data_IF_807618180177
#
_entry.id   IF_807618180177
#
_cell.length_a   1.000
_cell.length_b   1.000
_cell.length_c   1.000
_cell.angle_alpha   90.00
_cell.angle_beta   90.00
_cell.angle_gamma   90.00
#
_symmetry.space_group_name_H-M   'P 1'
#
loop_
_entity.id
_entity.type
_entity.pdbx_description
1 polymer ?
#
# COMPACT_ATOMS: atom_id res chain seq x y z
N UNK A 1 -24.86 -15.90 29.80
CA UNK A 1 -23.92 -14.84 29.24
C UNK A 1 -23.53 -15.03 28.38
N UNK A 2 -24.11 -15.88 27.25
CA UNK A 2 -24.35 -16.05 25.72
C UNK A 2 -24.77 -15.33 24.64
N UNK A 3 -25.62 -14.63 25.28
CA UNK A 3 -26.55 -13.54 24.13
C UNK A 3 -25.33 -11.92 24.11
N UNK A 4 -25.20 -11.58 25.39
CA UNK A 4 -24.12 -10.42 25.02
C UNK A 4 -22.91 -10.30 23.93
N UNK A 5 -22.28 -12.13 24.19
CA UNK A 5 -21.20 -12.66 22.84
C UNK A 5 -21.76 -12.46 21.69
N UNK A 6 -23.01 -12.88 21.50
CA UNK A 6 -23.49 -12.93 20.19
C UNK A 6 -23.97 -11.62 19.46
N UNK A 7 -24.80 -10.55 20.84
CA UNK A 7 -25.16 -9.32 19.83
C UNK A 7 -23.46 -8.71 19.96
N UNK A 8 -22.27 -8.50 20.23
CA UNK A 8 -21.58 -8.07 19.77
C UNK A 8 -20.58 -8.61 18.88
N UNK A 9 -20.77 -9.79 18.46
CA UNK A 9 -20.65 -10.42 17.07
C UNK A 9 -20.99 -10.02 16.02
N UNK A 10 -22.57 -9.98 15.85
CA UNK A 10 -23.48 -9.61 14.94
C UNK A 10 -22.80 -7.92 14.73
N UNK A 11 -22.66 -7.30 15.70
CA UNK A 11 -22.46 -6.17 15.47
C UNK A 11 -21.12 -5.73 14.85
N UNK A 12 -20.08 -6.44 15.45
CA UNK A 12 -18.73 -6.29 14.75
C UNK A 12 -18.96 -6.72 13.49
N UNK A 13 -19.66 -7.69 13.42
CA UNK A 13 -19.78 -8.36 11.43
C UNK A 13 -20.81 -7.42 10.31
N UNK A 14 -21.67 -6.41 11.34
CA UNK A 14 -22.56 -5.97 10.52
C UNK A 14 -21.55 -4.39 10.54
N UNK A 15 -20.56 -4.02 11.66
CA UNK A 15 -19.52 -3.20 10.96
C UNK A 15 -18.58 -3.16 9.95
N UNK A 16 -17.79 -4.82 10.11
CA UNK A 16 -16.88 -4.79 9.18
C UNK A 16 -17.65 -5.15 7.67
N UNK A 17 -18.69 -5.66 7.67
CA UNK A 17 -19.36 -5.89 5.86
C UNK A 17 -19.80 -4.44 5.93
N UNK A 18 -20.26 -3.55 6.27
CA UNK A 18 -20.14 -1.54 6.31
C UNK A 18 -19.18 -1.04 5.30
N UNK A 19 -17.66 -1.39 6.14
CA UNK A 19 -16.66 -0.90 5.91
C UNK A 19 -16.10 -1.27 5.12
N UNK A 20 -16.60 -2.84 4.42
CA UNK A 20 -16.04 -3.41 3.64
C UNK A 20 -16.70 -3.40 1.90
N UNK A 21 -17.97 -3.09 2.46
CA UNK A 21 -19.31 -2.57 0.73
C UNK A 21 -18.40 -0.98 0.78
N UNK A 22 -18.40 -0.06 1.72
CA UNK A 22 -17.67 1.20 1.55
C UNK A 22 -16.10 1.23 0.73
N UNK A 23 -15.21 0.34 1.26
CA UNK A 23 -14.02 0.28 0.76
C UNK A 23 -13.64 0.17 -0.81
N UNK A 24 -14.82 -1.60 -1.25
CA UNK A 24 -14.70 -1.71 -2.56
C UNK A 24 -14.86 -0.90 -3.54
N UNK A 25 -15.76 -0.11 -3.29
CA UNK A 25 -15.73 0.35 -5.04
C UNK A 25 -15.04 1.86 -4.77
N UNK A 26 -14.42 2.13 -3.69
CA UNK A 26 -12.97 3.46 -3.57
C UNK A 26 -11.69 2.54 -4.11
N UNK A 27 -12.05 1.37 -3.36
CA UNK A 27 -10.68 0.53 -3.77
C UNK A 27 -11.11 0.58 -5.96
N UNK A 28 -12.02 0.58 -6.31
CA UNK A 28 -12.24 0.23 -8.07
C UNK A 28 -11.32 1.93 -8.61
N UNK A 29 -11.93 2.72 -8.07
CA UNK A 29 -11.71 4.43 -7.92
C UNK A 29 -10.09 4.38 -8.55
N UNK A 30 -9.21 3.44 -7.09
CA UNK A 30 -7.57 2.88 -7.87
C UNK A 30 -7.26 2.51 -8.66
N UNK A 31 -8.10 1.90 -9.45
CA UNK A 31 -7.51 1.47 -10.34
C UNK A 31 -7.84 2.08 -11.73
N UNK A 32 -8.64 2.99 -11.56
CA UNK A 32 -9.36 3.58 -13.43
C UNK A 32 -9.17 4.70 -13.61
N UNK A 33 -8.03 5.64 -12.13
CA UNK A 33 -8.34 7.13 -12.40
C UNK A 33 -6.40 7.25 -12.74
N UNK A 34 -6.08 7.83 -13.36
CA UNK A 34 -5.03 8.77 -14.03
C UNK A 34 -4.67 9.53 -13.55
N UNK A 35 -5.04 9.99 -12.30
CA UNK A 35 -4.84 11.48 -11.77
C UNK A 35 -3.46 11.12 -10.93
N UNK A 36 -2.44 11.74 -11.28
CA UNK A 36 -0.87 12.50 -11.61
C UNK A 36 -0.54 12.40 -10.02
N UNK A 37 -0.86 11.82 -9.27
CA UNK A 37 -0.69 11.54 -7.77
C UNK A 37 -1.23 10.38 -7.10
N UNK A 38 -0.32 9.16 -7.70
CA UNK A 38 -1.59 7.48 -7.40
C UNK A 38 -0.52 7.13 -6.09
N UNK A 39 0.47 6.92 -6.53
CA UNK A 39 2.14 6.40 -5.58
C UNK A 39 1.36 6.60 -3.57
N UNK A 40 1.02 8.02 -2.80
CA UNK A 40 1.02 8.39 -2.25
C UNK A 40 -0.36 7.78 -1.72
N UNK A 41 -0.98 8.13 -2.54
CA UNK A 41 -2.63 7.57 -2.40
C UNK A 41 -2.98 5.95 -1.73
N UNK A 42 -1.73 5.16 -2.93
CA UNK A 42 -1.86 3.66 -2.38
C UNK A 42 -1.49 3.34 -1.17
N UNK A 43 -0.18 3.89 -0.47
CA UNK A 43 0.23 3.80 0.93
C UNK A 43 -0.38 3.83 1.52
N UNK A 44 -1.21 4.92 1.61
CA UNK A 44 -2.73 5.40 2.44
C UNK A 44 -3.57 4.04 2.55
N UNK A 45 -3.94 3.97 1.77
CA UNK A 45 -5.09 2.74 1.22
C UNK A 45 -4.45 1.33 1.88
N UNK A 46 -3.15 1.29 1.71
CA UNK A 46 -2.38 -0.26 2.36
C UNK A 46 -2.40 0.09 3.95
N UNK A 47 -1.83 1.19 4.24
CA UNK A 47 -1.32 1.37 5.85
C UNK A 47 -3.16 1.47 6.29
N UNK A 48 -3.97 2.32 6.09
CA UNK A 48 -5.54 2.16 6.68
C UNK A 48 -6.28 0.56 6.49
N UNK A 49 -5.69 -0.28 5.71
CA UNK A 49 -5.93 -1.94 5.85
C UNK A 49 -5.48 -2.54 6.83
N UNK A 50 -4.22 -2.34 6.70
CA UNK A 50 -3.25 -3.08 7.91
C UNK A 50 -3.82 -2.11 8.96
N UNK A 51 -3.50 -1.06 9.28
CA UNK A 51 -4.69 -0.53 11.08
C UNK A 51 -5.84 -1.53 11.28
N UNK A 52 -6.97 -1.76 9.72
CA UNK A 52 -7.94 -2.08 10.42
C UNK A 52 -7.65 -3.83 10.45
N UNK A 53 -6.73 -4.04 9.82
CA UNK A 53 -6.33 -5.86 10.10
C UNK A 53 -6.29 -5.69 11.72
N UNK A 54 -5.00 -5.35 12.53
CA UNK A 54 -4.90 -4.98 13.16
C UNK A 54 -5.93 -4.88 14.23
N UNK A 55 -7.37 -4.32 14.12
CA UNK A 55 -8.06 -3.83 14.91
C UNK A 55 -9.41 -4.78 14.70
N UNK A 56 -9.03 -5.45 13.78
CA UNK A 56 -10.70 -6.39 13.64
C UNK A 56 -10.19 -7.87 13.93
N UNK A 57 -9.12 -8.32 13.32
CA UNK A 57 -8.52 -9.40 12.90
C UNK A 57 -8.52 -10.01 11.71
N UNK A 58 -9.13 -9.30 10.93
CA UNK A 58 -10.08 -10.44 9.64
C UNK A 58 -9.04 -10.46 8.33
N UNK A 59 -8.62 -11.78 8.01
CA UNK A 59 -7.85 -11.24 7.02
C UNK A 59 -8.26 -10.70 5.76
N UNK A 60 -9.43 -10.85 5.66
CA UNK A 60 -9.85 -10.14 3.95
C UNK A 60 -9.12 -8.68 3.88
N UNK A 61 -9.04 -8.05 5.47
CA UNK A 61 -8.12 -7.01 5.05
C UNK A 61 -6.34 -6.83 4.71
N UNK A 62 -5.95 -7.94 5.40
CA UNK A 62 -4.81 -7.87 4.80
C UNK A 62 -4.19 -8.53 3.08
N UNK A 63 -5.53 -9.41 2.77
CA UNK A 63 -5.42 -9.81 1.36
C UNK A 63 -5.58 -8.89 0.46
N UNK A 64 -6.42 -7.76 0.81
CA UNK A 64 -7.06 -6.57 -0.01
C UNK A 64 -5.63 -5.73 0.03
N UNK A 65 -4.78 -5.74 1.26
CA UNK A 65 -3.54 -4.61 1.27
C UNK A 65 -2.44 -5.54 0.46
N UNK A 66 -2.46 -6.57 0.50
CA UNK A 66 -1.70 -7.54 -0.45
C UNK A 66 -1.79 -7.01 -2.26
N UNK A 67 -2.87 -7.17 -2.50
CA UNK A 67 -3.76 -7.37 -4.07
C UNK A 67 -3.20 -5.80 -4.45
N UNK A 68 -3.11 -4.79 -3.74
CA UNK A 68 -2.72 -3.25 -3.64
C UNK A 68 -0.89 -3.50 -4.03
N UNK A 69 -0.48 -4.04 -3.08
CA UNK A 69 0.99 -4.01 -3.00
C UNK A 69 1.75 -4.75 -3.99
N UNK A 70 1.22 -5.74 -4.35
CA UNK A 70 1.58 -6.82 -5.63
C UNK A 70 1.50 -6.04 -6.67
N UNK A 71 0.43 -5.40 -7.05
CA UNK A 71 0.35 -4.28 -8.05
C UNK A 71 0.83 -3.17 -8.44
N UNK A 72 1.76 -2.82 -7.57
CA UNK A 72 3.03 -1.65 -7.09
C UNK A 72 4.04 -2.42 -7.64
N UNK A 73 4.72 -3.25 -7.33
CA UNK A 73 5.85 -4.23 -7.36
C UNK A 73 6.82 -4.03 -8.87
N UNK A 74 5.76 -3.49 -9.64
CA UNK A 74 6.32 -2.79 -11.06
C UNK A 74 6.72 -2.01 -11.28
N UNK A 75 5.95 -0.99 -10.00
CA UNK A 75 6.48 0.79 -10.05
C UNK A 75 8.10 0.63 -9.55
N UNK A 76 8.67 -0.51 -8.74
CA UNK A 76 10.15 -0.83 -8.38
C UNK A 76 10.73 -1.06 -9.44
N UNK A 77 10.56 -2.03 -9.99
CA UNK A 77 11.39 -1.98 -11.51
C UNK A 77 12.19 -1.39 -12.42
N UNK A 78 12.90 -0.57 -11.76
CA UNK A 78 13.93 0.54 -12.40
C UNK A 78 15.50 -0.15 -12.33
N UNK A 79 16.14 0.55 -13.37
CA UNK A 79 17.63 0.26 -13.72
C UNK A 79 18.30 0.81 -12.51
N UNK A 80 17.74 2.21 -12.05
CA UNK A 80 18.15 3.40 -11.13
C UNK A 80 17.82 2.73 -9.30
N UNK A 81 16.82 2.02 -9.44
CA UNK A 81 16.64 1.36 -8.06
C UNK A 81 15.83 2.17 -7.33
N UNK A 82 14.91 3.45 -8.32
CA UNK A 82 14.25 4.46 -7.90
C UNK A 82 12.43 4.32 -8.11
N UNK A 83 11.68 4.29 -7.37
CA UNK A 83 10.63 3.65 -8.40
C UNK A 83 9.86 4.90 -8.77
N UNK A 84 9.21 4.32 -10.06
CA UNK A 84 8.23 5.23 -10.77
C UNK A 84 7.04 6.56 -10.17
N UNK A 85 7.26 7.29 -10.10
CA UNK A 85 6.09 8.08 -9.44
C UNK A 85 4.35 7.78 -9.75
N UNK A 86 4.18 7.29 -11.31
CA UNK A 86 3.31 6.81 -11.73
C UNK A 86 3.19 5.26 -12.67
N UNK A 87 1.98 4.54 -11.87
CA UNK A 87 1.41 3.12 -12.02
C UNK A 87 0.50 2.84 -12.41
N UNK A 88 0.28 2.26 -13.42
CA UNK A 88 -1.52 2.10 -14.03
C UNK A 88 -1.22 0.71 -13.28
N UNK A 89 -2.23 0.85 -12.13
CA UNK A 89 -2.21 -0.36 -11.44
C UNK A 89 -2.97 -1.56 -12.18
N UNK A 90 -3.71 -1.30 -13.20
CA UNK A 90 -4.62 -2.25 -13.84
C UNK A 90 -4.55 -2.71 -15.24
N UNK A 91 -3.06 -2.09 -15.63
CA UNK A 91 -2.10 -2.27 -17.02
C UNK A 91 -0.67 -2.49 -16.29
N UNK A 92 -0.66 -2.38 -15.00
CA UNK A 92 1.33 -2.57 -14.51
C UNK A 92 2.24 -1.39 -14.74
N UNK A 93 1.65 -0.64 -16.07
CA UNK A 93 2.41 -0.08 -16.84
C UNK A 93 2.70 1.36 -15.44
N UNK A 94 4.19 1.29 -15.54
CA UNK A 94 4.72 2.71 -14.83
C UNK A 94 5.43 3.50 -15.52
N UNK A 95 5.63 4.60 -15.27
CA UNK A 95 5.95 5.70 -16.38
C UNK A 95 6.74 6.82 -15.24
N UNK A 96 7.41 7.36 -15.61
CA UNK A 96 7.96 9.28 -15.08
C UNK A 96 6.97 10.28 -15.34
N UNK A 97 6.56 11.32 -14.80
CA UNK A 97 5.79 12.22 -15.35
C UNK A 97 6.85 12.61 -16.45
N UNK A 98 6.46 13.75 -17.78
CA UNK A 98 7.51 14.11 -18.51
C UNK A 98 7.83 15.42 -18.08
N UNK A 99 7.28 16.39 -16.93
CA UNK A 99 7.44 17.34 -16.21
C UNK A 99 8.26 17.26 -15.46
N UNK A 100 8.73 15.94 -15.11
CA UNK A 100 9.66 15.77 -14.08
C UNK A 100 11.21 15.87 -14.37
N UNK A 101 11.11 15.63 -16.27
CA UNK A 101 12.47 15.45 -17.06
C UNK A 101 12.80 13.54 -16.92
N UNK A 102 12.10 13.08 -16.32
CA UNK A 102 12.08 11.53 -15.79
C UNK A 102 12.79 11.41 -14.40
N UNK A 103 12.51 12.16 -13.47
CA UNK A 103 13.21 12.10 -11.88
C UNK A 103 12.09 11.86 -11.08
N UNK A 104 12.21 11.07 -9.82
CA UNK A 104 11.48 10.66 -9.53
C UNK A 104 11.11 11.57 -7.61
N UNK A 105 10.50 11.67 -7.22
CA UNK A 105 9.72 12.33 -6.07
C UNK A 105 10.24 11.47 -4.69
N UNK A 106 11.22 11.48 -4.44
CA UNK A 106 11.87 10.87 -2.92
C UNK A 106 10.95 10.97 -1.72
N UNK A 107 9.95 11.95 -1.55
CA UNK A 107 9.23 11.53 -0.61
C UNK A 107 7.97 10.88 -1.02
N UNK A 108 8.01 10.58 -1.75
CA UNK A 108 6.25 9.62 -2.38
C UNK A 108 7.16 8.59 -2.00
N UNK A 109 8.12 8.47 -2.74
CA UNK A 109 9.46 6.91 -2.42
C UNK A 109 9.35 5.83 -1.17
N UNK A 110 10.00 7.76 -0.67
CA UNK A 110 10.25 7.16 0.92
C UNK A 110 9.46 6.84 1.76
N UNK A 111 7.64 7.00 1.34
CA UNK A 111 6.69 6.55 2.91
C UNK A 111 6.14 5.21 2.30
N UNK A 112 6.62 5.07 1.27
CA UNK A 112 6.40 3.39 0.61
C UNK A 112 6.90 2.40 1.30
N UNK A 113 8.24 3.03 1.62
CA UNK A 113 9.17 1.84 2.27
C UNK A 113 8.27 1.13 3.50
N UNK A 114 7.84 2.03 4.62
CA UNK A 114 7.41 1.86 5.70
C UNK A 114 6.28 0.93 5.43
N UNK A 115 5.06 1.19 4.52
CA UNK A 115 4.12 0.50 4.11
C UNK A 115 4.97 -1.17 3.87
N UNK A 116 5.81 -1.30 2.74
CA UNK A 116 6.12 -2.16 2.42
C UNK A 116 6.68 -3.17 3.57
N UNK A 117 7.77 -2.44 4.62
CA UNK A 117 7.93 -3.68 5.46
C UNK A 117 7.01 -3.70 6.92
N UNK A 118 6.18 -2.84 6.57
CA UNK A 118 4.71 -3.20 7.89
C UNK A 118 3.84 -4.19 6.99
N UNK A 119 3.55 -4.59 5.80
CA UNK A 119 3.20 -5.75 4.93
C UNK A 119 3.99 -6.89 5.29
N UNK A 120 5.04 -6.86 5.02
CA UNK A 120 6.47 -7.90 4.79
C UNK A 120 6.05 -8.63 6.63
N UNK A 121 5.82 -7.95 7.20
CA UNK A 121 5.91 -7.72 9.15
C UNK A 121 4.49 -8.99 9.05
N UNK A 122 3.52 -8.63 8.92
CA UNK A 122 2.29 -9.09 8.68
C UNK A 122 1.64 -10.19 7.92
N UNK A 123 2.74 -10.45 6.99
CA UNK A 123 2.34 -11.38 5.85
C UNK A 123 3.36 -12.07 5.64
N UNK A 124 4.09 -11.94 6.38
CA UNK A 124 5.32 -13.05 6.75
C UNK A 124 5.99 -13.22 4.92
N UNK A 125 5.96 -12.26 3.94
CA UNK A 125 6.52 -12.49 2.54
C UNK A 125 7.55 -11.95 2.50
N UNK A 126 9.22 -11.70 2.19
CA UNK A 126 9.95 -11.10 2.61
C UNK A 126 9.76 -9.98 1.60
N UNK A 127 9.63 -10.93 0.14
CA UNK A 127 9.80 -9.55 -1.13
C UNK A 127 9.47 -8.35 -1.14
N UNK A 128 8.40 -7.76 -0.05
CA UNK A 128 8.95 -6.72 -0.04
C UNK A 128 9.77 -6.03 0.35
N UNK A 129 10.17 -6.25 1.65
CA UNK A 129 10.91 -5.78 2.13
C UNK A 129 12.58 -6.15 1.50
N UNK A 130 12.80 -6.58 0.82
CA UNK A 130 13.84 -7.03 -0.03
C UNK A 130 13.72 -6.21 -1.11
N UNK A 131 12.20 -5.73 -1.82
CA UNK A 131 12.33 -5.05 -3.07
C UNK A 131 13.02 -3.11 -2.67
N UNK A 132 12.34 -3.16 -1.32
CA UNK A 132 13.02 -1.89 -0.56
C UNK A 132 14.16 -1.69 -0.08
N UNK A 133 14.84 -2.50 0.00
CA UNK A 133 16.01 -3.02 0.40
C UNK A 133 17.04 -3.05 -0.88
N UNK A 134 16.87 -3.80 -1.53
CA UNK A 134 17.73 -2.96 -3.38
C UNK A 134 17.28 -1.73 -3.40
N UNK A 135 16.72 -0.72 -3.03
CA UNK A 135 16.74 0.57 -3.26
C UNK A 135 17.58 1.30 -2.92
N UNK A 136 17.91 2.61 -3.60
CA UNK A 136 19.18 3.09 -3.11
C UNK A 136 18.43 4.02 -2.18
N UNK A 137 17.15 4.50 -2.09
CA UNK A 137 16.20 5.25 -1.17
C UNK A 137 16.25 5.24 0.02
N UNK A 138 16.72 3.75 0.68
CA UNK A 138 17.24 3.08 2.00
C UNK A 138 18.17 3.70 2.40
N UNK A 139 19.13 3.59 1.42
CA UNK A 139 20.41 4.13 1.74
C UNK A 139 20.53 5.79 1.92
N UNK A 140 19.67 6.84 0.99
CA UNK A 140 19.45 8.34 1.02
C UNK A 140 18.55 8.59 2.22
N UNK A 141 17.49 8.10 2.78
CA UNK A 141 16.39 8.01 3.74
C UNK A 141 17.58 8.10 5.40
N UNK A 142 18.49 6.94 5.56
CA UNK A 142 19.30 6.86 6.31
C UNK A 142 19.97 8.10 6.74
N UNK A 143 20.75 8.39 5.59
CA UNK A 143 21.50 9.47 5.26
C UNK A 143 20.39 10.84 6.00
N UNK A 144 19.38 11.17 5.88
CA UNK A 144 18.41 12.17 5.96
C UNK A 144 17.88 12.15 6.95
N UNK A 145 17.81 11.08 7.74
CA UNK A 145 17.19 11.37 9.08
C UNK A 145 18.37 10.93 10.39
N UNK A 146 19.73 11.26 9.48
CA UNK A 146 20.95 11.40 10.71
C UNK A 146 21.31 13.01 10.48
N UNK A 147 21.16 14.04 8.99
CA UNK A 147 21.24 14.97 9.30
C UNK A 147 20.06 15.96 9.53
#
# INVERSE_FOLDING_TARGET
>A
MNCARTIYKKLTLCLVRRITQSITPRLRAYYITPLFRHLVRCNRAVGGLLSTYDLSGDNIFLEKARDIADRLLPAWDTPSGIPYNIINLARGNAHNPGWTGGDSILADSGTEQLEFIALSQRTGDPKYQEKVNASHVYSCLCYLMFL
#
